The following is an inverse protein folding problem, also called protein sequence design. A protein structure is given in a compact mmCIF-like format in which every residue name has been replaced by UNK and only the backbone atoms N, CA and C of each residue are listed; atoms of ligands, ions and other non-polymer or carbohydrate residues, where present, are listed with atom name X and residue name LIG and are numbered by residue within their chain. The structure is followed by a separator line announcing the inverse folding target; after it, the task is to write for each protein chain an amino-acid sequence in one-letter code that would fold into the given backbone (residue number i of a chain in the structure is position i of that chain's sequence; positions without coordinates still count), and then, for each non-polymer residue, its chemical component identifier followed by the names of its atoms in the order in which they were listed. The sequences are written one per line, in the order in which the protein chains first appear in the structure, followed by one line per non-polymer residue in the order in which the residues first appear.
data_IF_135991800806
#
_entry.id   IF_135991800806
#
_cell.length_a   1.000
_cell.length_b   1.000
_cell.length_c   1.000
_cell.angle_alpha   90.00
_cell.angle_beta   90.00
_cell.angle_gamma   90.00
#
_symmetry.space_group_name_H-M   'P 1'
#
loop_
_entity.id
_entity.type
_entity.pdbx_description
1 polymer ?
#
# COMPACT_ATOMS: atom_id res chain seq x y z
N UNK A 1 -2.27 -5.52 -6.78
CA UNK A 1 -1.97 -4.22 -6.41
C UNK A 1 -1.64 -3.08 -7.54
N UNK A 2 -2.25 -1.48 -6.63
CA UNK A 2 -2.35 -0.47 -8.18
C UNK A 2 -1.80 0.57 -6.99
N UNK A 3 -1.70 1.75 -8.07
CA UNK A 3 -1.02 3.24 -6.96
C UNK A 3 -1.88 4.04 -7.32
N UNK A 4 -2.53 4.96 -6.84
CA UNK A 4 -3.11 6.09 -6.51
C UNK A 4 -3.03 7.28 -6.02
N UNK A 5 -2.93 8.60 -6.40
CA UNK A 5 -2.64 9.32 -5.60
C UNK A 5 -4.07 10.08 -4.36
N UNK A 6 -3.75 10.12 -3.58
CA UNK A 6 -4.83 11.01 -2.34
C UNK A 6 -4.19 12.10 -1.90
N UNK A 7 -5.15 13.06 -2.46
CA UNK A 7 -5.16 14.71 -1.83
C UNK A 7 -6.23 15.03 -1.71
N UNK A 8 -6.19 15.72 -0.40
CA UNK A 8 -7.35 16.48 0.25
C UNK A 8 -8.72 15.52 0.61
N UNK A 9 -8.54 14.43 0.29
CA UNK A 9 -8.94 13.02 1.04
C UNK A 9 -9.90 12.60 -0.22
N UNK A 10 -9.69 12.97 -1.08
CA UNK A 10 -10.00 12.16 -2.65
C UNK A 10 -9.24 11.25 -3.38
N UNK A 11 -9.72 10.33 -4.06
CA UNK A 11 -8.42 9.77 -4.82
C UNK A 11 -8.47 9.81 -6.16
N UNK A 12 -7.76 10.16 -6.84
CA UNK A 12 -7.23 10.09 -8.19
C UNK A 12 -6.33 9.18 -8.84
N UNK A 13 -6.69 8.62 -10.25
CA UNK A 13 -5.68 8.10 -11.37
C UNK A 13 -4.61 9.44 -11.28
N UNK A 14 -3.60 8.84 -11.24
CA UNK A 14 -2.46 9.80 -11.82
C UNK A 14 -2.40 9.93 -13.53
N UNK A 15 -1.99 10.86 -14.05
CA UNK A 15 -1.83 10.96 -15.66
C UNK A 15 -0.68 11.54 -16.26
N UNK A 16 0.10 11.01 -17.19
CA UNK A 16 1.59 11.38 -17.87
C UNK A 16 2.12 11.30 -16.76
N UNK A 17 2.98 12.18 -16.27
CA UNK A 17 3.93 12.57 -15.57
C UNK A 17 3.98 12.63 -13.76
N UNK A 18 2.36 12.55 -13.46
CA UNK A 18 1.71 12.45 -12.43
C UNK A 18 1.92 11.26 -11.54
N UNK A 19 2.76 11.92 -10.13
CA UNK A 19 3.04 10.80 -9.53
C UNK A 19 2.18 10.06 -8.38
N UNK A 20 2.07 8.74 -8.21
CA UNK A 20 1.27 8.07 -7.54
C UNK A 20 1.69 8.72 -5.90
N UNK A 21 0.74 8.67 -4.67
CA UNK A 21 1.11 8.85 -3.07
C UNK A 21 0.92 7.34 -2.48
N UNK A 22 -0.34 6.62 -3.23
CA UNK A 22 0.13 5.28 -2.34
C UNK A 22 -0.17 4.62 -2.78
N UNK A 23 0.22 3.02 -2.66
CA UNK A 23 0.02 1.72 -2.94
C UNK A 23 -1.11 1.18 -2.47
N UNK A 24 -2.39 0.28 -3.35
CA UNK A 24 -3.40 -0.20 -2.70
C UNK A 24 -3.52 -1.75 -2.95
N UNK A 25 -3.28 -2.36 -2.05
CA UNK A 25 -3.51 -4.22 -2.03
C UNK A 25 -4.87 -3.91 -1.61
N UNK A 26 -5.10 -5.43 -3.02
CA UNK A 26 -6.00 -6.45 -3.02
C UNK A 26 -6.09 -7.01 -1.81
N UNK A 27 -6.71 -7.82 -1.45
CA UNK A 27 -7.02 -9.38 -0.88
C UNK A 27 -6.10 -10.36 -2.24
N UNK A 28 -5.72 -11.07 -1.48
CA UNK A 28 -4.76 -12.28 -2.47
C UNK A 28 -5.78 -13.41 -2.21
N UNK A 29 -5.75 -13.93 -3.42
CA UNK A 29 -6.18 -15.49 -3.33
C UNK A 29 -5.23 -16.89 -2.63
N UNK A 30 -5.66 -18.12 -2.81
CA UNK A 30 -5.11 -19.30 -2.31
C UNK A 30 -3.21 -19.27 -3.19
N UNK A 31 -2.72 -19.35 -2.36
CA UNK A 31 -0.98 -19.70 -3.19
C UNK A 31 -0.85 -20.47 -3.25
N UNK A 32 -0.54 -21.70 -4.21
CA UNK A 32 0.21 -22.82 -4.37
C UNK A 32 1.24 -23.19 -4.58
N UNK A 33 2.03 -23.28 -3.31
CA UNK A 33 3.23 -23.43 -3.68
C UNK A 33 3.95 -25.04 -3.77
N UNK A 34 5.43 -25.72 -4.23
CA UNK A 34 5.36 -26.91 -4.41
C UNK A 34 4.92 -28.15 -3.42
N UNK A 35 5.38 -27.39 -2.12
CA UNK A 35 4.80 -28.27 -0.89
C UNK A 35 3.75 -27.98 -0.15
N UNK A 36 3.05 -26.54 -0.38
CA UNK A 36 2.44 -26.24 0.18
C UNK A 36 1.41 -25.60 -0.31
N UNK A 37 -0.10 -25.16 0.57
CA UNK A 37 -1.26 -24.58 0.03
C UNK A 37 -1.72 -23.57 1.38
N UNK A 38 -0.96 -21.93 0.75
CA UNK A 38 -1.23 -20.82 1.82
C UNK A 38 -2.24 -20.02 1.60
N UNK A 39 -3.59 -19.81 2.05
CA UNK A 39 -4.71 -19.52 2.26
C UNK A 39 -4.27 -17.90 2.51
N UNK A 40 -4.35 -16.94 1.40
CA UNK A 40 -4.48 -15.34 1.71
C UNK A 40 -5.17 -14.62 1.58
N UNK A 41 -7.33 -15.35 1.44
CA UNK A 41 -7.98 -14.70 1.39
C UNK A 41 -8.25 -13.26 2.32
N UNK A 42 -7.25 -13.72 3.50
CA UNK A 42 -7.48 -12.64 4.54
C UNK A 42 -6.37 -11.46 4.70
N UNK A 43 -5.40 -11.52 3.48
CA UNK A 43 -4.45 -10.58 3.43
C UNK A 43 -4.29 -9.38 3.93
N UNK A 44 -5.46 -8.90 3.79
CA UNK A 44 -5.43 -7.39 4.29
C UNK A 44 -5.24 -6.89 5.63
N UNK A 45 -6.29 -7.87 6.42
CA UNK A 45 -6.33 -7.52 7.64
C UNK A 45 -5.38 -8.83 8.55
N UNK A 46 -4.61 -9.15 7.66
CA UNK A 46 -3.01 -9.74 8.15
C UNK A 46 -1.58 -8.75 8.08
N UNK A 47 -1.93 -8.43 7.01
CA UNK A 47 -0.74 -7.31 6.62
C UNK A 47 -1.20 -6.11 7.50
N UNK A 48 -2.48 -5.43 7.50
CA UNK A 48 -2.94 -4.44 8.81
C UNK A 48 -2.13 -4.31 10.05
N UNK A 49 -2.67 -6.09 10.84
CA UNK A 49 -2.26 -6.46 11.98
C UNK A 49 -0.62 -6.01 12.11
N UNK A 50 -0.18 -6.79 11.28
CA UNK A 50 1.02 -6.93 11.60
C UNK A 50 2.33 -5.83 11.24
N UNK A 51 1.74 -5.15 10.37
CA UNK A 51 2.22 -3.44 10.31
C UNK A 51 1.94 -2.85 11.66
N UNK A 52 0.44 -3.04 12.50
CA UNK A 52 0.06 -2.27 13.27
C UNK A 52 1.04 -2.49 14.62
N UNK A 53 1.41 -4.07 14.60
CA UNK A 53 2.31 -4.62 15.63
C UNK A 53 3.51 -3.88 15.33
N UNK A 54 4.44 -3.79 14.40
CA UNK A 54 5.41 -3.40 13.94
C UNK A 54 5.97 -2.03 14.35
N UNK A 55 5.01 -1.63 13.90
CA UNK A 55 4.67 0.28 14.63
C UNK A 55 4.64 0.42 15.88
N UNK A 56 3.63 -0.32 16.81
CA UNK A 56 3.84 -0.49 17.93
C UNK A 56 5.37 -0.82 18.79
N UNK A 57 5.88 -2.00 17.97
CA UNK A 57 7.13 -2.68 19.04
C UNK A 57 8.23 -1.07 17.94
N UNK A 58 8.00 -0.36 17.82
CA UNK A 58 8.60 0.92 17.16
C UNK A 58 9.46 0.65 15.95
N UNK A 59 9.15 -0.47 15.38
CA UNK A 59 9.60 -0.20 13.72
C UNK A 59 9.54 0.77 13.17
N UNK A 60 10.19 1.31 12.24
CA UNK A 60 10.22 2.15 10.82
C UNK A 60 8.98 1.54 10.09
N UNK A 61 7.76 2.24 9.46
CA UNK A 61 7.16 1.59 8.99
C UNK A 61 6.20 1.76 8.65
N UNK A 62 5.86 2.33 6.97
CA UNK A 62 4.56 3.40 6.16
C UNK A 62 3.21 3.24 7.08
N UNK A 63 3.02 4.23 6.58
CA UNK A 63 1.33 4.53 7.74
C UNK A 63 0.46 3.34 6.36
N UNK A 64 -0.06 3.03 6.99
CA UNK A 64 -1.64 2.29 6.35
C UNK A 64 -2.91 2.68 6.79
N UNK A 65 -3.90 2.08 5.87
CA UNK A 65 -5.54 1.79 6.51
C UNK A 65 -6.22 1.03 5.33
N UNK A 66 -7.10 0.18 5.99
CA UNK A 66 -8.15 -0.49 5.63
C UNK A 66 -8.92 0.52 4.97
N UNK A 67 -9.53 -0.11 3.72
CA UNK A 67 -11.00 1.32 2.77
C UNK A 67 -11.52 0.15 2.38
N UNK A 68 -12.43 0.54 2.65
CA UNK A 68 -13.99 0.18 1.56
C UNK A 68 -14.02 0.83 0.51
N UNK A 69 -14.24 -0.13 -1.02
CA UNK A 69 -14.20 0.57 -2.23
C UNK A 69 -16.05 0.95 -1.96
N UNK A 70 -16.93 1.70 -3.00
CA UNK A 70 -18.22 1.59 -3.07
C UNK A 70 -18.80 0.51 -3.50
N UNK A 71 -17.59 -0.62 -4.00
CA UNK A 71 -18.69 -1.33 -4.65
C UNK A 71 -18.42 -2.76 -3.51
N UNK A 72 -18.29 -2.67 -1.99
CA UNK A 72 -17.42 -3.30 -1.16
C UNK A 72 -16.51 -4.04 -0.90
N UNK A 73 -15.49 -4.02 -1.84
CA UNK A 73 -14.29 -4.36 -1.70
C UNK A 73 -13.42 -3.94 -0.83
N UNK A 74 -12.79 -4.65 -0.03
CA UNK A 74 -11.82 -3.97 0.78
C UNK A 74 -10.25 -3.90 0.10
N UNK A 75 -9.81 -2.79 0.52
CA UNK A 75 -7.96 -2.61 0.50
C UNK A 75 -7.40 -2.31 1.23
N UNK A 76 -6.11 -2.74 1.59
CA UNK A 76 -5.03 -1.87 2.13
C UNK A 76 -4.19 -0.68 1.61
N UNK A 77 -5.14 0.55 2.18
CA UNK A 77 -3.81 1.44 1.58
C UNK A 77 -3.10 1.60 2.06
N UNK A 78 -1.09 1.48 1.41
CA UNK A 78 -0.21 1.96 2.10
C UNK A 78 0.44 3.33 1.60
N UNK A 79 0.71 4.03 2.67
CA UNK A 79 1.33 5.35 2.32
C UNK A 79 2.86 5.23 1.66
N UNK A 80 3.38 5.70 0.24
CA UNK A 80 4.45 5.84 -0.31
C UNK A 80 5.52 6.65 0.41
N UNK A 81 6.79 5.43 1.58
CA UNK A 81 7.85 6.03 1.83
C UNK A 81 8.73 7.12 0.83
N UNK A 82 8.94 6.51 -0.52
CA UNK A 82 9.55 6.77 -1.75
C UNK A 82 8.72 8.11 -2.42
N UNK A 83 7.91 9.00 -1.54
CA UNK A 83 7.36 10.05 -2.09
C UNK A 83 7.79 10.55 -0.85
N UNK A 84 7.70 12.33 -1.19
CA UNK A 84 7.47 13.20 -0.14
C UNK A 84 7.27 14.55 -0.89
N UNK A 85 6.35 15.56 0.18
CA UNK A 85 6.14 16.88 -0.66
C UNK A 85 7.24 17.85 -0.48
N UNK A 86 7.78 18.57 -1.59
CA UNK A 86 8.57 19.71 -1.45
C UNK A 86 7.91 21.03 -1.65
N UNK A 87 7.98 21.65 -1.05
CA UNK A 87 7.29 23.45 -1.37
C UNK A 87 5.78 23.13 -2.04
N UNK A 88 4.96 22.18 -1.13
CA UNK A 88 3.62 21.65 -1.56
C UNK A 88 3.51 20.52 -3.10
N UNK A 89 4.19 20.60 -3.59
CA UNK A 89 4.50 19.47 -4.47
C UNK A 89 4.80 18.27 -4.35
N UNK A 90 4.51 17.20 -4.86
CA UNK A 90 4.77 15.72 -4.57
C UNK A 90 5.39 15.55 -5.86
N UNK A 91 6.90 14.64 -4.71
CA UNK A 91 7.82 14.79 -5.61
C UNK A 91 8.75 13.01 -5.10
N UNK A 92 9.19 12.58 -5.97
CA UNK A 92 9.93 10.97 -6.06
C UNK A 92 10.97 11.08 -5.32
N UNK A 93 11.25 10.34 -4.17
CA UNK A 93 12.59 10.05 -3.78
C UNK A 93 12.98 8.70 -4.73
N UNK A 94 14.52 8.94 -4.91
CA UNK A 94 15.04 7.90 -5.39
C UNK A 94 15.23 6.23 -4.29
N UNK A 95 14.53 5.09 -5.26
CA UNK A 95 14.83 3.77 -4.28
C UNK A 95 14.96 2.88 -5.18
N UNK A 96 15.78 1.85 -4.59
CA UNK A 96 15.64 0.42 -5.21
C UNK A 96 15.63 -0.63 -4.28
N UNK A 97 15.42 -1.55 -4.80
CA UNK A 97 15.42 -2.71 -3.85
C UNK A 97 17.08 -3.68 -3.74
N UNK A 98 16.83 -4.60 -2.91
CA UNK A 98 18.19 -5.70 -2.79
C UNK A 98 19.06 -6.19 -4.19
N UNK A 99 17.75 -5.89 -5.28
CA UNK A 99 18.17 -6.71 -6.51
C UNK A 99 18.52 -6.44 -7.57
N UNK A 100 18.19 -5.44 -7.75
CA UNK A 100 18.59 -3.98 -8.43
C UNK A 100 20.59 -4.24 -8.70
#
# INVERSE_FOLDING_TARGET
KTTLMKTNGRWYVPQGTAFSSHIVKYPMDVITQSNSVLDMSSSIENEFICTQIAKELGFNVPDIEIITAESGAKALVVERFDRCFVDGVLSRRHQEDFCQ
#
